data_IF_707534435777
#
_entry.id   IF_707534435777
#
_cell.length_a   1.000
_cell.length_b   1.000
_cell.length_c   1.000
_cell.angle_alpha   90.00
_cell.angle_beta   90.00
_cell.angle_gamma   90.00
#
_symmetry.space_group_name_H-M   'P 1'
#
loop_
_entity.id
_entity.type
_entity.pdbx_description
1 polymer ?
#
# COMPACT_ATOMS: atom_id res chain seq x y z
N UNK A 1 18.72 8.28 1.51
CA UNK A 1 17.27 7.99 2.06
C UNK A 1 17.52 6.97 0.43
N UNK A 2 17.74 7.23 -0.20
CA UNK A 2 17.36 7.06 -1.55
C UNK A 2 18.44 5.45 -2.28
N UNK A 3 19.35 5.60 -0.95
CA UNK A 3 20.35 4.34 -1.39
C UNK A 3 19.80 3.05 -0.63
N UNK A 4 18.53 3.25 0.57
CA UNK A 4 17.62 2.92 1.57
C UNK A 4 16.72 2.24 0.15
N UNK A 5 16.14 2.92 -0.29
CA UNK A 5 15.21 2.62 -1.26
C UNK A 5 15.69 1.28 -2.46
N UNK A 6 16.63 1.97 -2.73
CA UNK A 6 17.39 1.45 -3.75
C UNK A 6 17.97 -0.10 -3.52
N UNK A 7 18.07 -0.36 -2.17
CA UNK A 7 18.63 -1.65 -1.41
C UNK A 7 17.35 -2.25 -1.45
N UNK A 8 16.13 -1.78 -1.13
CA UNK A 8 15.09 -2.58 -0.49
C UNK A 8 14.10 -3.31 -2.32
N UNK A 9 14.50 -2.35 -3.30
CA UNK A 9 13.84 -2.55 -4.48
C UNK A 9 14.99 -3.97 -5.21
N UNK A 10 16.46 -4.04 -5.00
CA UNK A 10 17.39 -4.63 -5.79
C UNK A 10 17.21 -6.11 -5.35
N UNK A 11 16.83 -6.07 -3.82
CA UNK A 11 16.91 -6.79 -2.98
C UNK A 11 15.50 -8.10 -3.18
N UNK A 12 14.35 -6.99 -3.53
CA UNK A 12 13.11 -7.29 -3.56
C UNK A 12 12.46 -7.32 -5.01
N UNK A 13 13.51 -7.41 -5.63
CA UNK A 13 13.32 -7.14 -7.18
C UNK A 13 11.73 -8.20 -8.19
N UNK A 14 12.30 -9.45 -7.63
CA UNK A 14 11.31 -10.34 -7.76
C UNK A 14 9.74 -10.22 -7.61
N UNK A 15 10.03 -9.40 -6.25
CA UNK A 15 8.40 -8.91 -5.76
C UNK A 15 7.75 -7.88 -6.52
N UNK A 16 9.12 -6.38 -7.01
CA UNK A 16 8.74 -5.74 -7.39
C UNK A 16 8.21 -6.03 -9.17
N UNK A 17 8.84 -6.81 -9.83
CA UNK A 17 7.93 -7.61 -10.92
C UNK A 17 7.11 -8.33 -10.79
N UNK A 18 6.68 -8.66 -9.82
CA UNK A 18 5.27 -9.28 -9.23
C UNK A 18 4.05 -8.01 -9.27
N UNK A 19 4.58 -6.86 -8.59
CA UNK A 19 4.06 -5.64 -8.66
C UNK A 19 3.38 -5.08 -9.57
N UNK A 20 4.76 -5.40 -10.54
CA UNK A 20 4.14 -4.45 -12.08
C UNK A 20 3.14 -5.56 -12.72
N UNK A 21 3.35 -6.41 -12.71
CA UNK A 21 2.87 -8.03 -13.74
C UNK A 21 1.51 -7.39 -13.14
N UNK A 22 1.07 -7.63 -11.34
CA UNK A 22 -0.54 -7.57 -10.94
C UNK A 22 -1.26 -6.26 -11.81
N UNK A 23 -0.45 -5.38 -11.44
CA UNK A 23 -0.79 -4.13 -12.02
C UNK A 23 -1.52 -4.02 -13.37
N UNK A 24 -0.45 -4.63 -13.98
CA UNK A 24 -1.30 -4.66 -15.85
C UNK A 24 -1.62 -5.78 -16.23
N UNK A 25 -2.37 -7.26 -15.30
CA UNK A 25 -2.92 -8.42 -15.44
C UNK A 25 -3.85 -7.88 -14.98
N UNK A 26 -4.42 -7.11 -14.09
CA UNK A 26 -5.71 -6.79 -13.31
C UNK A 26 -7.06 -5.99 -14.63
N UNK A 27 -6.41 -5.36 -15.08
CA UNK A 27 -7.53 -4.47 -15.77
C UNK A 27 -7.60 -5.40 -17.29
N UNK A 28 -6.78 -6.49 -17.82
CA UNK A 28 -6.63 -7.60 -18.89
C UNK A 28 -7.81 -8.32 -18.15
N UNK A 29 -7.98 -8.93 -17.21
CA UNK A 29 -8.71 -9.77 -16.49
C UNK A 29 -9.98 -9.45 -16.47
N UNK A 30 -9.99 -8.01 -16.07
CA UNK A 30 -11.86 -7.56 -16.10
C UNK A 30 -12.16 -7.11 -17.98
N UNK A 31 -11.08 -7.00 -18.19
CA UNK A 31 -11.55 -6.74 -20.24
C UNK A 31 -12.30 -7.59 -21.09
N UNK A 32 -12.12 -9.07 -20.09
CA UNK A 32 -12.37 -10.05 -20.72
C UNK A 32 -13.84 -10.21 -20.43
N UNK A 33 -14.45 -9.40 -19.20
CA UNK A 33 -16.05 -9.80 -18.91
C UNK A 33 -16.59 -8.08 -18.79
N UNK A 34 -16.67 -7.70 -20.52
CA UNK A 34 -16.49 -6.60 -21.00
C UNK A 34 -18.16 -5.95 -20.35
N UNK A 35 -19.44 -6.41 -19.82
CA UNK A 35 -20.61 -6.01 -19.87
C UNK A 35 -20.83 -5.45 -18.34
N UNK A 36 -19.59 -5.31 -17.31
CA UNK A 36 -20.11 -4.29 -16.40
C UNK A 36 -18.84 -3.44 -16.03
N UNK A 37 -19.06 -1.82 -16.43
CA UNK A 37 -18.33 -0.59 -15.80
C UNK A 37 -18.35 -0.60 -14.66
N UNK A 38 -19.25 -1.43 -13.76
CA UNK A 38 -18.71 -1.91 -12.42
C UNK A 38 -17.98 -2.18 -11.47
N UNK A 39 -16.99 -2.72 -12.61
CA UNK A 39 -15.56 -3.72 -12.05
C UNK A 39 -14.77 -2.40 -12.00
N UNK A 40 -14.27 -1.46 -13.18
CA UNK A 40 -13.07 -0.63 -12.77
C UNK A 40 -12.85 -0.32 -11.89
N UNK A 41 -13.58 0.41 -10.66
CA UNK A 41 -12.96 0.83 -9.07
C UNK A 41 -12.47 -0.22 -8.39
N UNK A 42 -13.26 -1.80 -9.14
CA UNK A 42 -12.41 -2.94 -7.59
C UNK A 42 -11.27 -3.15 -8.44
N UNK A 43 -10.57 -3.29 -10.07
CA UNK A 43 -9.46 -3.00 -10.76
C UNK A 43 -8.58 -2.39 -9.53
N UNK A 44 -8.89 -1.46 -9.33
CA UNK A 44 -7.75 -0.48 -8.70
C UNK A 44 -7.55 -0.99 -7.36
N UNK A 45 -8.69 -1.18 -6.41
CA UNK A 45 -8.27 -1.00 -5.30
C UNK A 45 -7.68 -2.48 -4.81
N UNK A 46 -8.57 -3.55 -5.77
CA UNK A 46 -7.86 -5.11 -5.22
C UNK A 46 -6.65 -5.50 -6.32
N UNK A 47 -6.19 -4.43 -7.42
CA UNK A 47 -4.86 -4.81 -7.92
C UNK A 47 -3.93 -4.16 -7.33
N UNK A 48 -4.22 -2.54 -6.54
CA UNK A 48 -3.38 -2.06 -6.14
C UNK A 48 -2.84 -2.73 -5.29
N UNK A 49 -3.57 -2.99 -3.92
CA UNK A 49 -3.77 -3.23 -2.68
C UNK A 49 -2.95 -4.63 -2.44
N UNK A 50 -3.27 -5.79 -3.70
CA UNK A 50 -2.46 -7.48 -3.77
C UNK A 50 -1.17 -6.73 -4.04
N UNK A 51 -1.23 -5.70 -5.17
CA UNK A 51 0.46 -5.56 -5.52
C UNK A 51 1.53 -4.85 -4.56
N UNK A 52 0.93 -4.10 -3.98
CA UNK A 52 1.72 -3.11 -2.71
C UNK A 52 2.03 -4.20 -1.87
N UNK A 53 0.97 -4.53 -1.54
CA UNK A 53 1.00 -5.52 0.34
C UNK A 53 1.92 -6.60 0.35
N UNK A 54 2.04 -7.39 -0.85
CA UNK A 54 3.38 -8.54 -0.72
C UNK A 54 4.50 -7.81 -0.88
N UNK A 55 4.93 -6.79 -2.04
CA UNK A 55 6.49 -5.95 -1.67
C UNK A 55 6.72 -5.39 -0.74
N UNK A 56 6.31 -4.67 0.10
CA UNK A 56 6.01 -3.82 1.34
C UNK A 56 6.08 -4.72 2.64
N UNK A 57 5.50 -5.67 2.50
CA UNK A 57 5.27 -6.67 3.26
C UNK A 57 6.66 -7.62 3.44
N UNK A 58 7.47 -7.66 2.42
CA UNK A 58 8.31 -8.59 2.36
C UNK A 58 9.70 -7.88 2.18
N UNK A 59 10.04 -6.30 1.67
CA UNK A 59 10.88 -5.69 2.54
C UNK A 59 10.61 -5.28 4.05
N UNK A 60 9.04 -5.50 4.86
CA UNK A 60 9.41 -5.27 5.91
C UNK A 60 9.73 -6.58 6.58
N UNK A 61 9.86 -8.01 6.32
CA UNK A 61 10.49 -8.84 6.75
C UNK A 61 11.80 -9.19 6.66
N UNK A 62 12.40 -8.80 5.75
CA UNK A 62 13.44 -8.57 5.30
C UNK A 62 14.31 -8.07 6.20
N UNK A 63 14.14 -6.56 6.80
CA UNK A 63 14.60 -5.96 7.53
C UNK A 63 14.20 -6.47 9.15
N UNK A 64 13.19 -7.56 9.65
CA UNK A 64 12.87 -7.70 10.84
C UNK A 64 14.07 -8.58 11.62
N UNK A 65 15.11 -9.28 10.41
CA UNK A 65 15.87 -10.08 10.87
C UNK A 65 16.54 -10.04 11.66
N UNK A 66 17.37 -10.47 12.77
CA UNK A 66 18.26 -9.88 13.72
C UNK A 66 19.63 -9.49 13.10
N UNK A 67 19.99 -10.31 12.24
CA UNK A 67 21.33 -9.62 11.37
C UNK A 67 21.00 -8.39 10.95
N UNK A 68 19.71 -8.38 10.01
CA UNK A 68 19.96 -7.15 9.22
C UNK A 68 19.55 -5.69 10.80
N UNK A 69 18.96 -6.26 11.52
CA UNK A 69 18.63 -5.19 12.54
C UNK A 69 19.81 -4.47 12.76
N UNK A 70 20.72 -5.73 13.61
CA UNK A 70 22.25 -5.40 13.89
C UNK A 70 22.78 -4.46 12.92
N UNK A 71 22.43 -5.02 11.71
CA UNK A 71 23.21 -3.99 10.44
C UNK A 71 23.01 -2.89 10.27
N UNK A 72 21.70 -2.80 10.66
CA UNK A 72 20.68 -1.51 10.42
C UNK A 72 21.40 -0.35 11.42
N UNK A 73 21.76 -0.84 12.30
CA UNK A 73 22.27 0.05 13.69
C UNK A 73 23.40 0.30 13.63
N UNK A 74 23.95 -0.46 13.15
CA UNK A 74 25.71 -0.37 12.92
C UNK A 74 25.39 1.02 11.81
N UNK A 75 24.77 1.10 10.46
CA UNK A 75 24.79 2.35 10.04
C UNK A 75 24.96 3.66 10.32
N UNK A 76 25.40 4.67 10.06
CA UNK A 76 25.71 5.99 10.82
C UNK A 76 24.68 6.84 9.77
N UNK A 77 23.37 6.12 10.04
CA UNK A 77 21.81 6.68 9.48
C UNK A 77 21.48 6.97 10.95
N UNK A 78 20.45 8.18 10.86
CA UNK A 78 19.48 8.30 11.89
C UNK A 78 17.88 7.46 11.82
N UNK A 79 17.50 6.88 12.73
CA UNK A 79 16.09 6.34 13.00
C UNK A 79 15.19 6.54 12.05
N UNK A 80 15.17 7.96 12.07
CA UNK A 80 13.89 8.59 11.51
C UNK A 80 14.20 8.23 10.12
N UNK A 81 15.30 8.40 9.26
CA UNK A 81 15.62 7.98 8.24
C UNK A 81 15.22 6.59 7.77
N UNK A 82 15.43 5.95 8.60
CA UNK A 82 15.04 4.18 8.07
C UNK A 82 13.50 4.14 8.29
N UNK A 83 12.60 4.60 9.04
CA UNK A 83 11.19 4.83 9.10
C UNK A 83 10.81 5.65 7.85
N UNK A 84 11.08 7.01 7.57
CA UNK A 84 10.60 7.72 6.59
C UNK A 84 11.30 7.23 5.42
N UNK A 85 12.37 5.87 5.34
CA UNK A 85 12.55 5.59 4.06
C UNK A 85 11.58 4.58 3.19
N UNK A 86 10.85 3.86 4.37
CA UNK A 86 9.78 2.95 4.25
C UNK A 86 8.58 3.50 3.91
N UNK A 87 8.11 4.27 4.70
CA UNK A 87 6.83 5.10 4.37
C UNK A 87 7.05 5.85 3.20
N UNK A 88 8.04 6.33 2.06
CA UNK A 88 8.40 6.59 1.24
C UNK A 88 8.09 5.65 0.09
N UNK A 89 8.85 4.54 0.36
CA UNK A 89 8.80 3.05 -0.85
C UNK A 89 7.81 3.01 -0.77
N UNK A 90 6.85 2.86 0.50
CA UNK A 90 5.22 2.70 0.10
C UNK A 90 4.35 3.48 -1.07
N UNK A 91 4.54 4.51 -0.58
CA UNK A 91 4.03 5.81 -1.00
C UNK A 91 4.55 5.45 -2.77
N UNK A 92 6.13 5.72 -3.13
CA UNK A 92 6.35 5.24 -4.24
C UNK A 92 5.78 4.39 -4.98
N UNK A 93 6.00 3.18 -4.38
CA UNK A 93 5.08 1.69 -4.65
C UNK A 93 3.42 2.25 -5.35
N UNK A 94 2.82 2.56 -4.43
CA UNK A 94 1.04 3.03 -4.42
C UNK A 94 1.37 3.91 -5.83
N UNK A 95 1.84 5.10 -5.95
CA UNK A 95 2.12 5.80 -7.35
C UNK A 95 2.10 4.81 -8.11
N UNK A 96 3.48 4.20 -8.07
CA UNK A 96 3.72 3.44 -9.55
C UNK A 96 2.70 2.17 -9.91
N UNK A 97 1.90 1.52 -8.83
CA UNK A 97 0.80 0.53 -9.09
C UNK A 97 -0.33 1.25 -9.70
N UNK A 98 -1.03 2.36 -9.44
CA UNK A 98 -2.13 2.88 -10.08
C UNK A 98 -1.89 3.83 -11.19
N UNK A 99 -0.52 4.10 -11.39
CA UNK A 99 -0.05 5.13 -12.53
C UNK A 99 0.06 3.74 -13.31
N UNK A 100 0.07 2.38 -13.62
CA UNK A 100 0.88 1.24 -14.35
C UNK A 100 -0.85 1.25 -14.46
N UNK A 101 -1.86 0.49 -13.45
CA UNK A 101 -3.04 0.44 -13.83
C UNK A 101 -3.94 1.20 -14.44
N UNK A 102 -3.38 2.49 -14.27
CA UNK A 102 -4.45 3.42 -15.44
C UNK A 102 -3.85 3.17 -16.85
N UNK A 103 -2.42 3.02 -17.07
CA UNK A 103 -1.71 3.00 -18.43
C UNK A 103 -2.42 1.99 -18.88
N UNK A 104 -2.13 0.78 -17.98
CA UNK A 104 -2.98 -0.70 -18.92
C UNK A 104 -4.54 -0.41 -19.04
N UNK A 105 -5.36 0.14 -18.50
CA UNK A 105 -6.58 0.66 -18.64
C UNK A 105 -7.04 1.31 -19.99
N UNK A 106 -6.41 2.13 -20.04
CA UNK A 106 -6.10 3.11 -21.23
C UNK A 106 -5.40 2.35 -22.37
N UNK A 107 -4.49 1.87 -22.38
CA UNK A 107 -4.25 0.61 -23.76
C UNK A 107 -5.52 0.12 -23.98
N UNK A 108 -5.96 -0.85 -22.86
CA UNK A 108 -7.36 -1.83 -23.41
C UNK A 108 -8.56 -0.67 -23.54
N UNK A 109 -8.19 0.66 -23.76
CA UNK A 109 -9.53 1.10 -24.72
C UNK A 109 -10.23 1.28 -23.09
N UNK A 110 -10.23 0.79 -22.21
CA UNK A 110 -11.13 1.09 -20.74
C UNK A 110 -10.59 2.57 -20.63
N UNK A 111 -11.60 3.21 -19.86
CA UNK A 111 -11.73 4.87 -19.60
C UNK A 111 -10.95 4.71 -18.39
N UNK A 112 -10.31 5.32 -17.74
CA UNK A 112 -9.17 4.91 -16.61
C UNK A 112 -9.92 6.17 -15.90
N UNK A 113 -11.15 5.82 -14.98
CA UNK A 113 -11.48 6.63 -13.48
C UNK A 113 -10.66 6.93 -12.64
N UNK A 114 -10.96 8.67 -12.87
CA UNK A 114 -9.94 9.32 -11.72
C UNK A 114 -10.65 9.46 -10.27
N UNK A 115 -11.83 8.91 -10.49
CA UNK A 115 -12.17 8.78 -9.26
C UNK A 115 -12.24 7.19 -8.15
N UNK A 116 -11.77 6.27 -9.21
CA UNK A 116 -11.48 5.34 -9.03
C UNK A 116 -10.09 5.16 -8.35
N UNK A 117 -8.78 5.90 -9.09
CA UNK A 117 -8.05 6.06 -9.15
C UNK A 117 -7.53 6.79 -7.69
N UNK A 118 -8.24 8.05 -7.33
CA UNK A 118 -8.21 8.44 -6.27
C UNK A 118 -8.77 7.87 -5.09
N UNK A 119 -10.00 6.87 -5.16
CA UNK A 119 -10.12 6.48 -3.90
C UNK A 119 -9.43 5.19 -3.66
N UNK A 120 -8.41 4.52 -4.63
CA UNK A 120 -7.59 3.50 -4.72
C UNK A 120 -6.64 3.83 -3.86
N UNK A 121 -6.10 5.46 -4.14
CA UNK A 121 -5.21 5.88 -3.70
C UNK A 121 -5.42 6.70 -1.63
N UNK A 122 -6.52 6.91 -1.69
CA UNK A 122 -6.99 6.96 -0.35
C UNK A 122 -6.63 5.70 0.88
N UNK A 123 -7.88 5.19 0.17
CA UNK A 123 -7.73 3.08 0.71
C UNK A 123 -5.94 3.22 0.65
N UNK A 124 -5.33 2.57 0.05
CA UNK A 124 -3.71 2.69 0.11
C UNK A 124 -3.29 3.72 0.91
N UNK A 125 -3.36 5.00 1.52
CA UNK A 125 -2.88 5.56 2.27
C UNK A 125 -3.06 5.09 3.46
N UNK A 126 -4.45 5.38 4.01
CA UNK A 126 -4.66 4.20 5.17
C UNK A 126 -4.62 3.03 5.39
N UNK A 127 -3.80 2.06 4.34
CA UNK A 127 -3.76 0.68 4.73
C UNK A 127 -2.49 1.19 5.08
N UNK A 128 -1.09 1.48 4.25
CA UNK A 128 -0.23 1.84 4.69
C UNK A 128 0.30 2.07 6.32
N UNK A 129 -0.25 3.22 6.27
CA UNK A 129 -0.31 4.16 7.71
C UNK A 129 -0.85 2.97 8.67
N UNK A 130 -1.64 2.05 8.55
CA UNK A 130 -1.87 0.84 9.88
C UNK A 130 -0.70 0.38 9.62
N UNK A 131 -0.41 -0.65 8.34
CA UNK A 131 -0.13 -1.60 8.10
C UNK A 131 1.79 -1.12 8.89
N UNK A 132 2.10 0.08 8.23
CA UNK A 132 3.37 0.57 8.91
C UNK A 132 3.56 0.97 10.28
N UNK A 133 2.40 1.68 10.64
CA UNK A 133 2.02 1.87 12.23
C UNK A 133 2.58 0.58 13.01
N UNK A 134 1.99 -0.42 12.82
CA UNK A 134 1.87 -1.83 13.81
C UNK A 134 3.19 -2.20 13.64
N UNK A 135 3.65 -2.45 12.20
CA UNK A 135 5.18 -2.70 12.46
C UNK A 135 6.26 -2.04 12.85
N UNK A 136 6.16 -1.15 12.88
CA UNK A 136 7.24 0.22 13.96
C UNK A 136 6.86 0.39 15.18
N UNK A 137 5.78 -0.24 15.35
CA UNK A 137 5.37 -0.39 16.82
C UNK A 137 5.45 -1.86 17.66
N UNK A 138 5.43 -2.55 16.88
CA UNK A 138 5.54 -3.88 17.57
C UNK A 138 6.48 -4.86 16.73
N UNK A 139 6.28 -5.73 15.92
CA UNK A 139 7.20 -6.96 14.82
C UNK A 139 6.48 -7.18 13.78
N UNK A 140 7.18 -7.64 13.30
CA UNK A 140 6.94 -7.95 11.61
C UNK A 140 5.72 -8.96 12.29
N UNK A 141 5.40 -10.02 12.92
CA UNK A 141 4.45 -11.00 13.02
C UNK A 141 3.09 -10.49 12.98
N UNK A 142 3.20 -9.63 13.91
CA UNK A 142 1.51 -8.72 14.25
C UNK A 142 1.62 -7.95 12.86
N UNK A 143 2.64 -7.02 12.25
CA UNK A 143 2.49 -6.26 11.33
C UNK A 143 1.22 -7.47 9.87
N UNK A 144 2.20 -8.60 9.74
CA UNK A 144 1.43 -9.80 8.90
C UNK A 144 0.10 -10.00 8.84
N UNK A 145 0.31 -10.08 10.34
CA UNK A 145 -1.51 -10.32 10.71
C UNK A 145 -2.45 -9.26 10.54
N UNK A 146 -1.93 -7.92 10.60
CA UNK A 146 -2.80 -6.96 10.14
C UNK A 146 -2.30 -6.80 8.76
N UNK A 147 -1.72 -6.93 8.15
CA UNK A 147 -1.61 -7.14 6.81
C UNK A 147 -3.07 -8.38 6.33
N UNK A 148 -2.77 -9.09 6.55
CA UNK A 148 -3.95 -10.42 6.20
C UNK A 148 -5.53 -9.69 6.56
N UNK A 149 -5.24 -9.52 8.15
CA UNK A 149 -6.60 -8.52 8.18
C UNK A 149 -7.13 -7.84 7.52
N UNK A 150 -6.76 -6.78 7.03
CA UNK A 150 -6.65 -5.33 5.91
C UNK A 150 -6.70 -6.34 4.33
N UNK A 151 -6.27 -7.05 4.26
CA UNK A 151 -6.33 -7.82 2.78
C UNK A 151 -7.93 -8.38 2.55
N UNK A 152 -7.94 -9.39 3.94
CA UNK A 152 -9.16 -10.24 3.83
C UNK A 152 -10.79 -8.76 4.12
N UNK A 153 -10.56 -7.74 4.77
CA UNK A 153 -11.49 -6.55 5.13
C UNK A 153 -11.54 -5.99 3.59
N UNK A 154 -10.76 -5.92 2.53
CA UNK A 154 -10.93 -5.58 1.16
C UNK A 154 -11.56 -6.05 0.66
N UNK A 155 -11.29 -8.03 0.89
CA UNK A 155 -12.40 -8.70 -0.38
C UNK A 155 -13.72 -8.27 0.42
N UNK A 156 -13.53 -8.62 1.43
CA UNK A 156 -15.21 -8.76 2.35
C UNK A 156 -16.12 -7.67 1.71
N UNK A 157 -15.44 -6.52 1.95
CA UNK A 157 -15.60 -5.15 0.98
C UNK A 157 -16.61 -4.99 0.16
N UNK A 158 -15.58 -5.60 -1.43
CA UNK A 158 -16.12 -5.58 -2.38
C UNK A 158 -17.33 -6.77 -2.59
N UNK A 159 -17.42 -7.81 -1.86
CA UNK A 159 -18.64 -9.22 -2.15
C UNK A 159 -19.61 -8.28 -1.22
N UNK A 160 -19.77 -7.39 0.12
CA UNK A 160 -20.75 -6.55 0.67
C UNK A 160 -20.97 -5.72 -0.27
N UNK A 161 -20.48 -4.84 -0.65
CA UNK A 161 -20.65 -3.87 -1.60
C UNK A 161 -21.60 -4.59 -3.00
N UNK A 162 -21.19 -5.30 -3.40
CA UNK A 162 -21.79 -6.28 -4.81
C UNK A 162 -23.07 -6.60 -4.64
N UNK A 163 -23.33 -7.27 -3.35
CA UNK A 163 -24.67 -7.61 -2.88
C UNK A 163 -25.49 -6.44 -2.21
N UNK A 164 -24.90 -5.35 -1.71
CA UNK A 164 -25.88 -4.26 -1.34
C UNK A 164 -26.31 -3.67 -2.80
N UNK A 165 -26.07 -3.58 -3.80
CA UNK A 165 -26.17 -3.07 -5.01
C UNK A 165 -25.90 -1.57 -5.39
N UNK A 166 -25.08 -1.10 -4.15
CA UNK A 166 -24.40 0.08 -3.78
C UNK A 166 -23.84 0.41 -4.95
N UNK A 167 -23.78 1.38 -5.51
CA UNK A 167 -22.76 1.65 -6.76
C UNK A 167 -21.80 2.77 -7.02
N UNK A 168 -20.69 2.88 -5.90
CA UNK A 168 -19.74 3.38 -5.63
C UNK A 168 -19.31 4.61 -7.02
N UNK A 169 -19.53 3.97 -8.30
CA UNK A 169 -18.83 4.53 -9.07
C UNK A 169 -20.51 5.35 -9.84
N UNK A 170 -20.77 5.41 -9.23
CA UNK A 170 -22.89 6.08 -9.49
C UNK A 170 -22.49 7.00 -8.58
N UNK A 171 -21.68 6.99 -7.33
CA UNK A 171 -22.03 8.10 -6.39
C UNK A 171 -21.21 9.02 -6.66
N UNK A 172 -21.87 9.96 -7.46
CA UNK A 172 -20.92 11.28 -7.82
C UNK A 172 -20.45 11.80 -6.29
N UNK A 173 -19.25 11.47 -5.65
CA UNK A 173 -18.81 11.88 -4.41
C UNK A 173 -18.51 13.40 -4.99
N UNK A 174 -19.11 14.94 -4.46
CA UNK A 174 -18.66 15.81 -4.50
C UNK A 174 -17.00 16.01 -4.14
N UNK A 175 -16.50 16.45 -4.91
CA UNK A 175 -15.18 17.57 -5.25
C UNK A 175 -14.32 17.86 -3.85
N UNK A 176 -15.56 18.28 -3.20
CA UNK A 176 -14.90 18.90 -1.94
C UNK A 176 -15.19 17.71 -0.51
N UNK A 177 -15.99 16.59 -0.48
CA UNK A 177 -15.82 15.48 0.44
C UNK A 177 -14.53 14.70 -0.10
N UNK A 178 -14.46 14.40 -1.62
CA UNK A 178 -12.87 13.81 -1.87
C UNK A 178 -12.08 14.69 -1.75
N UNK A 179 -11.54 16.18 -1.37
CA UNK A 179 -11.16 16.90 -0.81
C UNK A 179 -10.29 16.87 0.58
N UNK A 180 -11.47 16.68 1.54
CA UNK A 180 -11.42 16.43 3.17
C UNK A 180 -11.26 15.21 3.15
N UNK A 181 -11.62 14.33 2.44
CA UNK A 181 -11.26 12.66 2.41
C UNK A 181 -9.52 12.76 2.53
N UNK A 182 -8.92 13.61 1.58
CA UNK A 182 -7.64 13.03 1.22
C UNK A 182 -6.99 14.18 2.16
N UNK A 183 -7.04 15.22 2.45
CA UNK A 183 -6.82 15.96 3.71
C UNK A 183 -7.08 14.62 5.03
N UNK A 184 -7.88 14.11 5.32
CA UNK A 184 -7.80 13.80 6.56
C UNK A 184 -6.91 12.19 6.14
N UNK A 185 -6.39 11.58 5.36
CA UNK A 185 -6.11 10.22 5.28
C UNK A 185 -4.32 11.13 5.06
N UNK A 186 -4.21 11.93 4.73
CA UNK A 186 -3.22 12.43 4.62
C UNK A 186 -2.48 12.95 6.18
N UNK A 187 -3.27 13.54 6.86
CA UNK A 187 -3.39 13.56 8.35
C UNK A 187 -3.05 12.27 8.96
N UNK A 188 -3.73 11.06 9.16
CA UNK A 188 -3.53 10.01 9.62
C UNK A 188 -1.84 8.95 9.14
N UNK A 189 -2.04 9.34 7.85
CA UNK A 189 -0.71 8.53 7.14
C UNK A 189 0.82 9.66 8.00
N UNK A 190 0.51 11.13 7.93
CA UNK A 190 1.79 11.88 8.50
C UNK A 190 1.53 11.41 10.44
N UNK A 191 0.72 11.26 10.57
CA UNK A 191 0.54 10.90 12.06
C UNK A 191 0.90 9.50 12.76
N UNK A 192 0.59 8.64 11.58
CA UNK A 192 1.44 7.07 11.74
C UNK A 192 3.09 7.38 11.42
N UNK A 193 3.53 8.15 10.17
CA UNK A 193 5.03 8.35 10.56
C UNK A 193 5.50 8.88 11.85
N UNK A 194 5.05 9.73 12.39
CA UNK A 194 5.44 10.43 13.43
C UNK A 194 5.70 9.58 14.87
N UNK A 195 4.14 8.86 15.07
CA UNK A 195 4.23 7.41 15.95
C UNK A 195 5.47 6.77 15.50
N UNK A 196 5.74 6.33 14.48
CA UNK A 196 6.08 5.20 13.75
C UNK A 196 7.85 5.54 14.25
N UNK A 197 8.18 7.17 14.30
CA UNK A 197 9.69 7.32 14.45
C UNK A 197 9.88 7.56 15.77
N UNK A 198 8.86 7.78 16.83
CA UNK A 198 9.01 8.13 18.11
C UNK A 198 9.09 6.07 18.69
N UNK A 199 8.11 5.46 18.03
CA UNK A 199 7.91 3.76 18.85
C UNK A 199 9.69 3.09 18.67
N UNK A 200 10.03 3.38 16.97
CA UNK A 200 11.23 2.90 16.80
C UNK A 200 12.26 2.94 17.69
N UNK A 201 12.59 3.69 18.93
CA UNK A 201 13.30 3.99 19.70
C UNK A 201 13.28 2.46 20.74
N UNK A 202 12.06 2.50 21.34
CA UNK A 202 11.77 1.10 21.84
C UNK A 202 11.67 -0.20 21.14
N UNK A 203 11.58 -0.53 19.73
CA UNK A 203 11.93 -1.34 19.08
C UNK A 203 13.15 -2.38 19.10
N UNK A 204 14.78 -1.62 19.52
CA UNK A 204 15.77 -2.11 19.65
C UNK A 204 16.01 -3.15 21.00
N UNK A 205 15.35 -2.07 22.12
CA UNK A 205 15.65 -2.15 23.49
C UNK A 205 14.77 -3.73 23.98
N UNK A 206 13.61 -4.04 23.58
CA UNK A 206 13.17 -5.40 23.65
C UNK A 206 13.84 -6.74 23.86
N UNK A 207 14.63 -6.84 22.79
CA UNK A 207 15.29 -8.21 22.25
C UNK A 207 16.65 -8.50 22.60
N UNK A 208 16.65 -7.96 24.20
CA UNK A 208 17.80 -8.11 25.36
C UNK A 208 17.01 -8.99 26.51
N UNK A 209 16.19 -9.78 26.39
CA UNK A 209 15.51 -10.71 27.73
C UNK A 209 15.36 -12.07 26.86
#
# INVERSE_FOLDING_TARGET
>A
MLQLIKKDILFNWKWALLLVLVAVLMPVLFFIDREETRFILWVYIIGSVLANSHFVSKSCYMDDSAQTRRFLASLPVRRAQLVAAKYLLGFLCMVASIGLTSLSSFVLGLYPSVQGALIAFLYLLLYYAVFLGVFFHSNYSNAEKTNTALMMLTIMSVFVLDRTGLRLDEMIIEPTYMLAGLGTCIMIFAASLFFSVRSFDHFQVGDSR
#
